data_IF_030920729428
#
_entry.id   IF_030920729428
#
_cell.length_a   1.000
_cell.length_b   1.000
_cell.length_c   1.000
_cell.angle_alpha   90.00
_cell.angle_beta   90.00
_cell.angle_gamma   90.00
#
_symmetry.space_group_name_H-M   'P 1'
#
loop_
_entity.id
_entity.type
_entity.pdbx_description
1 polymer ?
#
# COMPACT_ATOMS: atom_id res chain seq x y z
N UNK A 1 -7.39 -16.42 -8.42
CA UNK A 1 -7.67 -14.75 -8.16
C UNK A 1 -5.72 -14.60 -7.67
N UNK A 2 -4.86 -14.32 -8.65
CA UNK A 2 -3.22 -13.97 -7.57
C UNK A 2 -3.43 -12.17 -6.95
N UNK A 3 -4.43 -11.59 -7.91
CA UNK A 3 -4.12 -9.96 -7.23
C UNK A 3 -5.09 -10.19 -5.97
N UNK A 4 -6.14 -11.03 -5.44
CA UNK A 4 -6.67 -10.94 -4.39
C UNK A 4 -5.44 -11.05 -2.90
N UNK A 5 -4.81 -12.65 -3.94
CA UNK A 5 -3.39 -12.91 -2.15
C UNK A 5 -2.71 -11.57 -2.30
N UNK A 6 -2.24 -10.94 -3.36
CA UNK A 6 -0.72 -10.01 -3.21
C UNK A 6 -1.62 -8.53 -2.56
N UNK A 7 -2.92 -8.43 -2.11
CA UNK A 7 -3.51 -7.20 -1.75
C UNK A 7 -3.73 -8.10 -0.17
N UNK A 8 -3.78 -9.67 0.07
CA UNK A 8 -4.28 -9.59 1.63
C UNK A 8 -2.59 -9.58 1.79
N UNK A 9 -1.62 -9.99 1.21
CA UNK A 9 -0.48 -9.47 1.81
C UNK A 9 0.17 -8.39 2.37
N UNK A 10 -0.02 -7.77 1.64
CA UNK A 10 -0.10 -6.10 1.60
C UNK A 10 -0.71 -5.51 2.65
N UNK A 11 -2.17 -5.87 3.27
CA UNK A 11 -2.89 -5.55 4.35
C UNK A 11 -2.10 -6.30 5.35
N UNK A 12 -1.94 -7.67 5.55
CA UNK A 12 -1.24 -8.21 6.80
C UNK A 12 0.02 -7.33 6.93
N UNK A 13 0.93 -7.26 5.82
CA UNK A 13 2.13 -5.99 6.39
C UNK A 13 1.91 -4.66 6.92
N UNK A 14 1.30 -4.21 6.75
CA UNK A 14 0.93 -2.65 7.25
C UNK A 14 -0.12 -3.00 8.46
N UNK A 15 -0.69 -4.26 8.47
CA UNK A 15 -1.30 -4.93 10.16
C UNK A 15 -0.66 -4.33 11.39
N UNK A 16 0.92 -4.60 11.23
CA UNK A 16 2.14 -4.51 11.91
C UNK A 16 2.03 -3.43 12.23
N UNK A 17 1.49 -2.05 11.94
CA UNK A 17 2.04 -0.86 12.42
C UNK A 17 0.41 -0.30 12.96
N UNK A 18 -0.37 -1.24 13.37
CA UNK A 18 -1.81 -0.76 13.85
C UNK A 18 -1.43 -1.41 15.27
N UNK A 19 -1.27 -0.50 16.16
CA UNK A 19 -0.92 -0.81 18.21
C UNK A 19 -2.24 -0.04 17.95
N UNK A 20 -2.84 -0.10 19.40
CA UNK A 20 -3.83 0.19 20.67
C UNK A 20 -4.18 1.51 20.14
N UNK A 21 -2.86 2.60 19.89
CA UNK A 21 -3.16 4.07 19.48
C UNK A 21 -3.08 4.53 18.27
N UNK A 22 -2.86 3.17 17.38
CA UNK A 22 -3.53 3.78 15.89
C UNK A 22 -4.65 2.79 15.50
N UNK A 23 -5.87 4.23 15.02
CA UNK A 23 -6.92 3.59 14.44
C UNK A 23 -7.04 3.40 12.99
N UNK A 24 -5.87 4.11 11.80
CA UNK A 24 -5.80 3.93 10.52
C UNK A 24 -4.38 3.83 10.32
N UNK A 25 -3.86 3.64 9.12
CA UNK A 25 -2.70 3.06 8.71
C UNK A 25 -2.89 3.88 7.09
N UNK A 26 -2.79 4.97 6.34
CA UNK A 26 -3.14 5.18 5.16
C UNK A 26 -1.20 5.39 4.62
N UNK A 27 -1.45 4.66 3.06
CA UNK A 27 -0.26 4.65 2.41
C UNK A 27 -0.39 4.80 1.14
N UNK A 28 0.39 6.47 0.61
CA UNK A 28 0.32 6.77 -1.26
C UNK A 28 1.30 6.10 -1.40
N UNK A 29 1.71 5.28 -2.33
CA UNK A 29 2.80 4.77 -3.32
C UNK A 29 2.88 5.20 -4.93
N UNK A 30 4.22 5.40 -5.08
CA UNK A 30 4.39 5.21 -6.20
C UNK A 30 5.74 3.89 -6.73
N UNK A 31 4.93 3.11 -8.01
CA UNK A 31 5.79 2.14 -8.22
C UNK A 31 6.56 1.65 -9.55
N UNK A 32 7.68 1.72 -9.33
CA UNK A 32 8.36 2.08 -10.72
C UNK A 32 8.70 0.21 -10.48
N UNK A 33 9.26 0.04 -11.85
CA UNK A 33 9.63 -1.37 -12.33
C UNK A 33 11.00 -1.99 -11.59
N UNK A 34 11.95 -0.86 -11.20
CA UNK A 34 13.21 -1.23 -10.12
C UNK A 34 13.27 -0.68 -8.38
N UNK A 35 12.11 0.50 -8.47
CA UNK A 35 12.04 0.67 -6.74
C UNK A 35 10.35 1.55 -6.58
N UNK A 36 10.20 1.38 -5.16
CA UNK A 36 8.88 1.73 -5.14
C UNK A 36 8.78 3.38 -3.88
N UNK A 37 9.05 4.19 -4.35
CA UNK A 37 8.50 5.85 -3.37
C UNK A 37 6.65 5.10 -2.71
N UNK A 38 7.12 5.83 -1.49
CA UNK A 38 5.59 6.08 -0.57
C UNK A 38 6.16 6.66 0.93
N UNK A 39 4.61 7.14 1.48
CA UNK A 39 4.54 8.02 2.36
C UNK A 39 3.65 7.17 3.31
N UNK A 40 3.65 6.94 4.69
CA UNK A 40 3.12 6.53 5.12
C UNK A 40 2.53 7.48 6.34
N UNK A 41 1.06 7.86 6.19
CA UNK A 41 0.05 8.60 7.38
C UNK A 41 -0.88 7.90 8.42
N UNK A 42 -0.62 8.22 9.79
CA UNK A 42 -1.61 7.42 10.73
C UNK A 42 -2.57 8.03 11.30
N UNK A 43 -3.57 7.53 11.49
CA UNK A 43 -4.29 8.21 12.70
C UNK A 43 -3.95 7.64 14.22
N UNK A 44 -3.06 8.32 14.89
CA UNK A 44 -2.91 7.66 16.21
C UNK A 44 -3.70 8.78 17.37
N UNK A 45 -4.54 8.20 18.21
CA UNK A 45 -5.42 9.20 19.03
C UNK A 45 -6.62 9.84 18.61
N UNK A 46 -6.67 9.47 17.80
CA UNK A 46 -7.74 10.54 16.49
C UNK A 46 -6.60 11.73 15.92
N UNK A 47 -5.55 12.05 16.29
CA UNK A 47 -4.96 12.71 15.09
C UNK A 47 -4.03 12.29 14.70
N UNK A 48 -3.99 13.21 13.13
CA UNK A 48 -3.27 12.32 11.69
C UNK A 48 -1.69 12.88 12.52
N UNK A 49 -0.71 12.14 11.99
CA UNK A 49 0.82 11.65 12.21
C UNK A 49 0.80 11.81 10.62
N UNK A 50 1.62 12.28 9.90
CA UNK A 50 2.27 12.50 8.68
C UNK A 50 3.39 12.18 8.45
N UNK A 51 3.92 11.34 7.17
CA UNK A 51 5.30 10.88 7.00
C UNK A 51 6.12 10.26 8.04
N UNK A 52 5.06 8.98 8.43
CA UNK A 52 6.08 8.20 9.47
C UNK A 52 6.84 7.20 8.84
N UNK A 53 7.87 6.69 9.34
CA UNK A 53 8.80 6.12 8.63
C UNK A 53 8.40 4.39 8.79
N UNK A 54 7.73 4.14 7.73
CA UNK A 54 7.67 2.13 7.33
C UNK A 54 8.78 1.49 7.92
N UNK A 55 8.44 0.61 8.81
CA UNK A 55 9.70 -0.60 9.32
C UNK A 55 10.04 -1.09 7.96
N UNK A 56 11.68 -1.62 8.31
CA UNK A 56 12.06 -2.17 6.74
C UNK A 56 11.56 -3.52 6.39
N UNK A 57 11.13 -3.90 7.31
CA UNK A 57 10.36 -5.39 6.97
C UNK A 57 9.02 -5.41 6.80
N UNK A 58 8.61 -4.07 6.85
CA UNK A 58 6.95 -3.94 5.85
C UNK A 58 6.91 -3.26 4.57
N UNK A 59 8.39 -2.99 4.55
CA UNK A 59 8.63 -1.92 2.98
C UNK A 59 9.12 -2.97 2.39
N UNK A 60 9.84 -4.39 2.48
CA UNK A 60 10.19 -5.10 1.82
C UNK A 60 8.90 -6.03 1.20
N UNK A 61 7.94 -6.46 2.34
CA UNK A 61 7.25 -7.19 1.73
C UNK A 61 5.98 -6.62 1.09
N UNK A 62 5.75 -5.52 1.28
CA UNK A 62 4.44 -4.63 1.00
C UNK A 62 5.38 -4.08 -0.75
N UNK A 63 6.80 -3.93 -1.07
CA UNK A 63 7.10 -3.93 -2.42
C UNK A 63 7.35 -5.50 -3.32
N UNK A 64 7.39 -6.34 -3.11
CA UNK A 64 7.17 -7.42 -3.45
C UNK A 64 5.55 -7.95 -4.10
N UNK A 65 4.95 -7.34 -2.95
CA UNK A 65 3.45 -7.37 -3.26
C UNK A 65 2.74 -6.58 -4.19
N UNK A 66 3.29 -5.47 -3.76
CA UNK A 66 2.89 -4.18 -5.17
C UNK A 66 3.31 -4.58 -6.73
N UNK A 67 5.11 -5.05 -6.47
CA UNK A 67 5.38 -5.60 -8.00
C UNK A 67 4.76 -6.81 -8.20
N UNK A 68 3.97 -7.81 -7.59
CA UNK A 68 3.61 -8.71 -7.83
C UNK A 68 1.72 -8.52 -8.34
N UNK A 69 1.48 -7.61 -7.35
CA UNK A 69 0.14 -7.54 -8.11
C UNK A 69 0.12 -6.61 -9.12
N UNK A 70 0.56 -5.92 -9.42
CA UNK A 70 0.70 -5.16 -10.84
C UNK A 70 1.26 -5.71 -12.07
N UNK A 71 2.22 -7.01 -12.13
CA UNK A 71 2.20 -7.53 -13.13
C UNK A 71 0.83 -8.80 -12.88
N UNK A 72 0.73 -9.04 -12.07
CA UNK A 72 -0.88 -9.95 -12.05
C UNK A 72 -2.00 -9.51 -12.59
N UNK A 73 -2.17 -7.93 -12.23
CA UNK A 73 -3.26 -6.89 -12.74
C UNK A 73 -3.14 -7.09 -14.49
N UNK A 74 -1.86 -6.85 -14.88
CA UNK A 74 -1.43 -6.58 -16.20
C UNK A 74 -1.64 -7.84 -16.86
N UNK A 75 -1.38 -9.08 -16.27
CA UNK A 75 -1.51 -10.53 -17.53
C UNK A 75 -3.21 -10.79 -17.17
N UNK A 76 -3.92 -9.94 -16.12
CA UNK A 76 -5.09 -9.97 -16.53
C UNK A 76 -6.19 -9.57 -17.10
N UNK A 77 -5.20 -8.33 -18.13
CA UNK A 77 -5.68 -7.91 -19.05
C UNK A 77 -5.95 -6.19 -18.54
N UNK A 78 -5.92 -5.62 -17.01
CA UNK A 78 -5.93 -4.62 -16.55
C UNK A 78 -4.68 -3.58 -16.90
N UNK A 79 -5.56 -2.05 -17.06
CA UNK A 79 -4.68 -1.24 -17.77
C UNK A 79 -3.33 -1.02 -16.87
N UNK A 80 -1.94 -0.42 -16.85
CA UNK A 80 -0.87 -0.59 -15.98
C UNK A 80 -1.69 0.61 -15.05
N UNK A 81 -0.35 0.73 -14.11
CA UNK A 81 -0.47 1.38 -12.72
C UNK A 81 0.18 2.06 -12.14
N UNK A 82 0.75 2.93 -12.18
CA UNK A 82 1.98 3.07 -11.19
C UNK A 82 1.59 3.94 -9.72
N UNK A 83 0.27 4.92 -9.56
CA UNK A 83 0.55 5.08 -8.52
C UNK A 83 -1.04 4.49 -7.49
N UNK A 84 -0.78 4.63 -6.06
CA UNK A 84 -1.88 3.60 -5.70
C UNK A 84 -1.75 4.20 -4.05
N UNK A 85 -3.15 4.19 -4.02
CA UNK A 85 -2.91 4.76 -2.20
C UNK A 85 -3.93 3.05 -1.87
N UNK A 86 -3.77 3.36 -0.56
CA UNK A 86 -4.36 1.99 0.22
C UNK A 86 -4.73 2.50 1.85
N UNK A 87 -5.85 1.78 2.41
CA UNK A 87 -5.85 2.57 3.91
C UNK A 87 -6.42 1.15 4.40
N UNK A 88 -5.86 0.73 5.67
CA UNK A 88 -6.06 -0.18 6.72
C UNK A 88 -6.72 -0.03 7.98
N UNK A 89 -7.80 0.18 8.86
CA UNK A 89 -8.38 0.61 9.89
C UNK A 89 -8.26 -0.68 10.89
N UNK A 90 -8.42 0.06 12.05
CA UNK A 90 -8.19 -1.42 13.13
C UNK A 90 -9.47 -1.80 12.93
N UNK A 91 -10.50 -1.72 12.60
CA UNK A 91 -11.86 -2.53 12.43
C UNK A 91 -11.45 -3.71 11.52
N UNK A 92 -10.44 -4.01 10.68
CA UNK A 92 -9.92 -4.63 9.46
C UNK A 92 -10.38 -4.69 8.14
N UNK A 93 -10.55 -3.31 8.38
CA UNK A 93 -11.04 -2.66 7.00
C UNK A 93 -9.93 -2.78 6.21
N UNK A 94 -9.60 -3.10 4.88
CA UNK A 94 -8.87 -2.99 4.16
C UNK A 94 -9.39 -2.45 2.38
N UNK A 95 -9.08 -1.18 1.97
CA UNK A 95 -9.31 -0.87 0.56
C UNK A 95 -8.31 0.06 -0.09
N UNK A 96 -8.03 -0.22 -1.24
CA UNK A 96 -6.72 0.26 -2.13
C UNK A 96 -7.16 0.56 -3.44
N UNK A 97 -6.60 1.98 -3.82
CA UNK A 97 -7.37 2.16 -5.38
C UNK A 97 -6.09 2.62 -6.08
N UNK A 98 -6.00 2.44 -6.90
CA UNK A 98 -5.03 2.43 -8.17
C UNK A 98 -5.89 4.00 -8.96
N UNK A 99 -4.58 4.67 -9.15
CA UNK A 99 -4.59 6.21 -9.53
C UNK A 99 -3.34 5.46 -11.31
N UNK A 100 -4.73 5.84 -12.64
CA UNK A 100 -4.51 5.23 -13.61
C UNK A 100 -4.08 6.89 -14.23
N UNK A 101 -4.41 7.80 -13.90
CA UNK A 101 -4.29 8.90 -14.58
C UNK A 101 -2.99 9.66 -14.27
N UNK A 102 -2.06 9.16 -13.17
CA UNK A 102 -0.80 9.96 -12.61
C UNK A 102 0.11 9.07 -13.20
N UNK A 103 0.84 9.82 -15.05
CA UNK A 103 2.19 8.81 -15.48
C UNK A 103 3.28 9.11 -14.25
N UNK A 104 4.07 7.67 -14.68
CA UNK A 104 5.05 8.07 -13.37
C UNK A 104 6.37 8.77 -13.35
N UNK A 105 6.77 9.27 -12.50
CA UNK A 105 7.31 10.51 -12.33
C UNK A 105 9.16 9.80 -13.01
N UNK A 106 9.71 10.81 -13.41
CA UNK A 106 10.95 10.66 -14.54
C UNK A 106 11.98 10.38 -13.68
#
# INVERSE_FOLDING_TARGET
MESSRELEKIGIAIATMLDDSVSEVTVVAEVHDDWVERRYDIVQNGKLVEGVEGERLVNRSVNDALSALRRDMLKEGQEDWHHCSYVLRADGSFKMDFDRSTPPSA
#
